data_IF_910915307779
#
_entry.id   IF_910915307779
#
_cell.length_a   1.000
_cell.length_b   1.000
_cell.length_c   1.000
_cell.angle_alpha   90.00
_cell.angle_beta   90.00
_cell.angle_gamma   90.00
#
_symmetry.space_group_name_H-M   'P 1'
#
loop_
_entity.id
_entity.type
_entity.pdbx_description
1 polymer ?
#
# COMPACT_ATOMS: atom_id res chain seq x y z
N UNK A 1 16.44 9.65 8.74
CA UNK A 1 15.47 8.84 8.86
C UNK A 1 15.49 7.62 8.14
N UNK A 2 15.08 6.20 8.63
CA UNK A 2 15.34 5.02 7.76
C UNK A 2 14.83 4.98 6.85
N UNK A 3 14.53 4.73 5.34
CA UNK A 3 13.85 4.51 4.29
C UNK A 3 12.83 3.53 4.65
N UNK A 4 11.32 3.08 4.08
CA UNK A 4 10.95 2.30 4.20
C UNK A 4 11.46 1.20 2.89
N UNK A 5 11.64 -0.01 3.25
CA UNK A 5 11.97 -0.89 2.63
C UNK A 5 11.24 -2.26 2.88
N UNK A 6 10.37 -2.82 1.77
CA UNK A 6 9.46 -3.86 1.90
C UNK A 6 10.52 -4.65 1.47
N UNK A 7 10.16 -6.01 2.57
CA UNK A 7 10.52 -7.67 2.17
C UNK A 7 9.40 -8.68 2.12
N UNK A 8 9.93 -9.01 0.74
CA UNK A 8 8.78 -9.96 0.29
C UNK A 8 9.64 -10.89 -0.62
N UNK A 9 9.37 -12.25 -0.56
CA UNK A 9 9.15 -13.10 -1.63
C UNK A 9 8.13 -13.15 -3.12
N UNK A 10 7.67 -11.85 -3.02
CA UNK A 10 6.34 -11.96 -3.96
C UNK A 10 7.10 -10.61 -4.99
N UNK A 11 6.40 -10.87 -6.30
CA UNK A 11 6.83 -9.64 -6.66
C UNK A 11 5.10 -9.03 -7.12
N UNK A 12 5.12 -7.74 -7.27
CA UNK A 12 4.02 -7.32 -7.75
C UNK A 12 3.36 -7.63 -9.17
N UNK A 13 2.28 -8.82 -9.23
CA UNK A 13 1.49 -9.08 -10.26
C UNK A 13 -0.13 -8.87 -11.18
N UNK A 14 -0.36 -9.06 -12.21
CA UNK A 14 -1.30 -8.88 -12.49
C UNK A 14 -1.60 -7.06 -12.67
N UNK A 15 -2.68 -6.24 -11.91
CA UNK A 15 -2.99 -5.06 -12.23
C UNK A 15 -2.35 -4.96 -11.38
N UNK A 16 -1.53 -4.98 -10.27
CA UNK A 16 -1.25 -4.54 -9.27
C UNK A 16 0.27 -3.16 -9.52
N UNK A 17 1.04 -3.88 -10.40
CA UNK A 17 2.34 -2.91 -11.07
C UNK A 17 1.66 -1.43 -11.86
N UNK A 18 1.07 -1.45 -12.34
CA UNK A 18 0.10 0.05 -12.65
C UNK A 18 -0.67 0.47 -11.56
N UNK A 19 -1.51 -0.47 -11.03
CA UNK A 19 -1.84 0.29 -9.82
C UNK A 19 -0.99 1.34 -8.69
N UNK A 20 0.17 0.96 -8.37
CA UNK A 20 1.28 1.07 -7.88
C UNK A 20 1.80 2.34 -8.22
N UNK A 21 2.27 1.94 -9.69
CA UNK A 21 2.84 3.52 -10.58
C UNK A 21 1.89 4.77 -10.19
N UNK A 22 0.39 4.44 -10.69
CA UNK A 22 -0.22 5.65 -10.53
C UNK A 22 -0.51 6.10 -9.52
N UNK A 23 -1.11 5.67 -8.38
CA UNK A 23 -1.08 6.19 -7.30
C UNK A 23 0.21 6.43 -6.68
N UNK A 24 1.18 6.22 -6.82
CA UNK A 24 2.50 6.76 -6.21
C UNK A 24 2.71 7.87 -6.63
N UNK A 25 2.84 7.99 -8.64
CA UNK A 25 3.25 8.93 -9.16
C UNK A 25 2.03 10.54 -8.51
N UNK A 26 0.67 10.18 -8.62
CA UNK A 26 -0.07 10.94 -8.35
C UNK A 26 0.45 11.55 -6.57
N UNK A 27 0.48 10.82 -6.04
CA UNK A 27 0.78 11.18 -4.21
C UNK A 27 2.04 11.69 -4.40
N UNK A 28 3.23 11.39 -5.83
CA UNK A 28 4.50 12.83 -5.80
C UNK A 28 4.00 14.13 -6.67
N UNK A 29 2.97 13.86 -7.25
CA UNK A 29 2.37 15.03 -7.74
C UNK A 29 0.92 15.74 -7.48
N UNK A 30 1.34 15.52 -5.96
CA UNK A 30 0.32 16.21 -4.80
C UNK A 30 -1.30 16.42 -5.26
N UNK A 31 -1.52 14.79 -5.73
CA UNK A 31 -3.25 14.62 -5.82
C UNK A 31 -3.63 13.88 -4.64
N UNK A 32 -4.67 14.82 -3.83
CA UNK A 32 -4.94 14.47 -2.91
C UNK A 32 -5.58 13.37 -2.40
N UNK A 33 -6.54 13.55 -3.20
CA UNK A 33 -7.98 12.37 -3.36
C UNK A 33 -7.53 11.25 -4.35
N UNK A 34 -7.81 9.91 -3.67
CA UNK A 34 -7.71 8.56 -4.82
C UNK A 34 -8.25 7.45 -4.54
N UNK A 35 -8.10 6.69 -5.28
CA UNK A 35 -9.03 5.32 -4.78
C UNK A 35 -8.36 4.21 -5.49
N UNK A 36 -8.04 3.30 -4.78
CA UNK A 36 -7.79 1.65 -5.22
C UNK A 36 -8.59 1.06 -5.26
N UNK A 37 -9.51 0.97 -6.33
CA UNK A 37 -10.53 0.38 -7.36
C UNK A 37 -10.75 -1.88 -7.04
N UNK A 38 -9.64 -2.38 -6.05
CA UNK A 38 -10.05 -3.56 -6.20
C UNK A 38 -10.71 -4.51 -5.67
N UNK A 39 -11.07 -5.92 -6.37
CA UNK A 39 -11.75 -6.72 -5.84
C UNK A 39 -10.94 -7.56 -4.54
N UNK A 40 -11.78 -8.55 -3.76
CA UNK A 40 -11.18 -9.14 -2.86
C UNK A 40 -10.15 -10.17 -3.46
N UNK A 41 -9.38 -10.69 -2.85
CA UNK A 41 -7.90 -11.74 -2.79
C UNK A 41 -6.63 -10.83 -3.54
N UNK A 42 -7.09 -9.58 -4.63
CA UNK A 42 -6.19 -9.24 -5.01
C UNK A 42 -4.78 -8.50 -4.36
N UNK A 43 -4.59 -8.56 -3.13
CA UNK A 43 -3.87 -8.20 -2.45
C UNK A 43 -3.60 -6.57 -1.95
N UNK A 44 -5.02 -5.89 -2.16
CA UNK A 44 -4.57 -4.73 -1.47
C UNK A 44 -3.75 -4.14 -0.69
N UNK A 45 -3.59 -5.00 0.37
CA UNK A 45 -2.23 -4.12 1.80
C UNK A 45 -0.95 -4.65 0.90
N UNK A 46 -0.72 -5.43 -0.10
CA UNK A 46 0.93 -5.37 -0.71
C UNK A 46 1.24 -4.42 -1.80
N UNK A 47 -0.29 -4.30 -2.26
CA UNK A 47 -0.10 -2.98 -3.31
C UNK A 47 0.50 -1.19 -2.61
N UNK A 48 -0.79 -1.29 -1.37
CA UNK A 48 -0.58 -0.43 -0.99
C UNK A 48 1.01 -0.34 0.00
N UNK A 49 1.52 -1.29 0.37
CA UNK A 49 3.17 -1.36 0.66
C UNK A 49 4.21 -1.14 0.23
N UNK A 50 3.83 -1.37 -1.26
CA UNK A 50 4.97 -1.06 -2.48
C UNK A 50 4.63 0.28 -2.82
N UNK A 51 3.44 0.80 -2.54
CA UNK A 51 3.23 2.50 -2.51
C UNK A 51 3.80 3.20 -1.81
N UNK A 52 3.65 2.60 -0.22
CA UNK A 52 4.31 3.50 0.86
C UNK A 52 5.81 3.45 0.81
N UNK A 53 6.44 2.46 0.12
CA UNK A 53 7.62 2.23 -0.11
C UNK A 53 8.35 3.25 -1.13
N UNK A 54 7.30 3.24 -2.79
CA UNK A 54 7.56 4.33 -3.80
C UNK A 54 7.89 5.57 -3.00
N UNK A 55 6.51 6.00 -2.52
CA UNK A 55 6.64 7.59 -1.83
C UNK A 55 7.28 7.77 -0.50
N UNK A 56 8.04 7.32 0.36
CA UNK A 56 9.09 7.22 1.19
C UNK A 56 8.34 8.26 2.15
N UNK A 57 6.80 8.59 2.92
CA UNK A 57 5.82 9.19 3.86
C UNK A 57 5.58 8.42 4.57
N UNK A 58 5.69 8.95 5.67
CA UNK A 58 4.68 8.60 7.17
C UNK A 58 3.49 8.44 6.62
N UNK A 59 2.59 7.24 6.95
CA UNK A 59 1.37 6.91 6.44
C UNK A 59 0.18 6.06 7.74
N UNK A 60 -0.67 6.67 8.11
CA UNK A 60 -1.60 6.45 9.00
C UNK A 60 -2.88 5.58 8.00
N UNK A 61 -2.82 4.38 8.51
CA UNK A 61 -3.70 3.55 7.46
C UNK A 61 -4.84 3.46 8.74
N UNK A 62 -6.30 3.49 8.39
CA UNK A 62 -7.74 3.85 9.41
C UNK A 62 -8.40 2.56 9.12
N UNK A 63 -8.85 1.58 10.11
CA UNK A 63 -9.64 0.17 9.70
C UNK A 63 -10.62 0.94 10.51
N UNK A 64 -11.75 0.36 9.81
CA UNK A 64 -13.56 0.67 10.56
C UNK A 64 -13.72 -0.16 11.44
N UNK A 65 -13.02 -1.17 11.66
CA UNK A 65 -12.83 -2.26 13.14
C UNK A 65 -11.57 -2.39 13.43
N UNK A 66 -11.75 -2.82 15.14
CA UNK A 66 -10.40 -3.40 15.65
C UNK A 66 -9.98 -4.81 15.37
N UNK A 67 -10.49 -6.13 14.71
CA UNK A 67 -10.20 -6.83 14.18
C UNK A 67 -9.29 -6.97 12.84
N UNK A 68 -10.01 -5.96 11.73
CA UNK A 68 -9.17 -5.37 10.29
C UNK A 68 -7.96 -4.40 10.97
N UNK A 69 -8.04 -4.10 12.44
CA UNK A 69 -6.89 -3.20 11.90
C UNK A 69 -5.73 -3.87 12.73
N UNK A 70 -5.70 -5.20 13.39
CA UNK A 70 -5.10 -6.25 14.17
C UNK A 70 -4.48 -7.23 12.88
N UNK A 71 -5.29 -7.46 11.62
CA UNK A 71 -5.09 -8.40 10.65
C UNK A 71 -4.11 -7.18 9.72
N UNK A 72 -4.25 -5.87 9.20
CA UNK A 72 -3.58 -5.17 8.81
C UNK A 72 -2.07 -4.76 9.77
N UNK A 73 -2.03 -4.31 10.51
CA UNK A 73 -1.00 -4.76 11.76
C UNK A 73 -0.24 -5.23 11.42
N UNK A 74 -0.24 -6.78 11.80
CA UNK A 74 0.07 -7.96 11.09
C UNK A 74 0.64 -8.41 9.98
N UNK A 75 -0.44 -7.46 8.88
CA UNK A 75 0.27 -7.97 7.08
C UNK A 75 1.47 -6.55 7.02
N UNK A 76 1.55 -5.47 7.78
CA UNK A 76 2.50 -4.59 7.63
C UNK A 76 3.94 -4.66 7.98
N UNK A 77 3.53 -5.36 9.37
CA UNK A 77 4.90 -5.89 10.25
C UNK A 77 6.34 -6.86 9.83
N UNK A 78 5.50 -7.69 8.92
CA UNK A 78 6.29 -8.51 8.26
C UNK A 78 6.49 -8.28 6.89
#
# INVERSE_FOLDING_TARGET
MDKFKLTSDFKPKGDQPEAIEKLSNNILKGINHQVLLGVTGSGKTFTMANVIEKVQKPTLVMAHNKTLAAQLYSEFKF
#
